data_IF_030766162483
#
_entry.id   IF_030766162483
#
_cell.length_a   1.000
_cell.length_b   1.000
_cell.length_c   1.000
_cell.angle_alpha   90.00
_cell.angle_beta   90.00
_cell.angle_gamma   90.00
#
_symmetry.space_group_name_H-M   'P 1'
#
loop_
_entity.id
_entity.type
_entity.pdbx_description
1 polymer ?
#
# COMPACT_ATOMS: atom_id res chain seq x y z
N UNK A 1 13.85 6.44 -7.39
CA UNK A 1 12.88 5.67 -7.31
C UNK A 1 11.59 6.31 -8.35
N UNK A 2 10.28 5.60 -8.43
CA UNK A 2 9.68 6.13 -9.57
C UNK A 2 8.57 4.99 -9.08
N UNK A 3 7.40 5.23 -9.32
CA UNK A 3 6.03 4.55 -9.34
C UNK A 3 5.50 4.21 -10.84
N UNK A 4 5.11 3.00 -10.86
CA UNK A 4 5.03 2.15 -12.34
C UNK A 4 3.51 1.26 -12.00
N UNK A 5 2.85 1.65 -12.90
CA UNK A 5 1.47 0.52 -12.93
C UNK A 5 2.13 -0.60 -12.85
N UNK A 6 0.91 -1.52 -11.84
CA UNK A 6 1.24 -3.26 -12.45
C UNK A 6 0.80 -3.87 -13.42
N UNK A 7 1.75 -5.17 -13.63
CA UNK A 7 1.49 -5.60 -14.90
C UNK A 7 1.76 -7.00 -14.54
N UNK A 8 1.07 -7.71 -16.03
CA UNK A 8 0.84 -9.36 -15.63
C UNK A 8 1.98 -9.95 -15.58
N UNK A 9 3.04 -9.08 -16.23
CA UNK A 9 4.45 -9.38 -15.80
C UNK A 9 5.20 -9.80 -14.32
N UNK A 10 4.67 -8.98 -13.39
CA UNK A 10 5.19 -9.29 -11.93
C UNK A 10 4.10 -10.02 -11.15
N UNK A 11 4.34 -11.54 -11.59
CA UNK A 11 4.19 -12.71 -10.64
C UNK A 11 5.06 -12.78 -9.51
N UNK A 12 6.17 -12.60 -10.21
CA UNK A 12 7.13 -12.84 -9.48
C UNK A 12 7.32 -12.28 -7.96
N UNK A 13 7.46 -10.70 -8.17
CA UNK A 13 7.51 -10.05 -7.35
C UNK A 13 6.31 -10.13 -6.27
N UNK A 14 4.67 -10.16 -6.69
CA UNK A 14 3.83 -10.83 -5.80
C UNK A 14 4.04 -11.64 -5.21
N UNK A 15 4.91 -13.06 -5.43
CA UNK A 15 4.77 -14.04 -4.98
C UNK A 15 6.13 -13.88 -3.47
N UNK A 16 7.16 -13.21 -4.33
CA UNK A 16 8.11 -12.92 -3.18
C UNK A 16 7.14 -12.07 -1.64
N UNK A 17 6.14 -11.19 -2.22
CA UNK A 17 5.55 -10.26 -1.35
C UNK A 17 4.64 -10.78 -0.54
N UNK A 18 4.05 -11.99 -0.96
CA UNK A 18 2.57 -12.72 -0.54
C UNK A 18 2.92 -14.24 -0.04
N UNK A 19 3.99 -14.88 -0.57
CA UNK A 19 4.15 -16.27 -0.44
C UNK A 19 5.01 -16.66 0.67
N UNK A 20 5.94 -15.01 1.05
CA UNK A 20 6.84 -15.05 2.11
C UNK A 20 6.43 -15.08 3.72
N UNK A 21 6.75 -15.93 4.53
CA UNK A 21 6.31 -15.73 5.76
C UNK A 21 6.06 -14.31 6.83
N UNK A 22 7.79 -14.32 6.23
CA UNK A 22 8.12 -13.10 7.21
C UNK A 22 7.72 -11.91 6.58
N UNK A 23 6.93 -11.40 5.23
CA UNK A 23 6.44 -10.37 4.74
C UNK A 23 4.57 -10.50 5.10
N UNK A 24 3.96 -11.93 5.22
CA UNK A 24 3.04 -12.05 5.66
C UNK A 24 2.62 -12.06 7.16
N UNK A 25 3.39 -11.80 8.06
CA UNK A 25 3.19 -12.24 9.24
C UNK A 25 2.31 -10.78 10.22
N UNK A 26 2.44 -10.24 9.85
CA UNK A 26 1.29 -9.17 9.93
C UNK A 26 -0.02 -9.57 9.55
N UNK A 27 0.27 -10.12 8.18
CA UNK A 27 -1.36 -10.10 7.57
C UNK A 27 -1.87 -11.72 7.42
N UNK A 28 -1.52 -12.22 8.42
CA UNK A 28 -2.28 -13.63 8.77
C UNK A 28 -1.54 -14.41 8.29
N UNK A 29 -0.36 -14.28 7.62
CA UNK A 29 0.46 -15.43 6.83
C UNK A 29 0.66 -15.77 5.74
N UNK A 30 1.87 -16.41 5.45
CA UNK A 30 1.89 -16.53 3.83
C UNK A 30 0.56 -16.93 2.79
N UNK A 31 0.50 -16.57 1.59
CA UNK A 31 -0.65 -17.14 0.65
C UNK A 31 0.02 -18.43 0.19
N UNK A 32 -0.54 -19.37 -0.46
CA UNK A 32 -0.26 -20.29 -1.32
C UNK A 32 -0.20 -19.32 -2.68
N UNK A 33 1.36 -19.95 -3.18
CA UNK A 33 1.63 -20.09 -4.75
C UNK A 33 0.37 -19.96 -5.85
N UNK A 34 -0.34 -21.02 -5.51
CA UNK A 34 -1.47 -21.17 -6.78
C UNK A 34 -2.35 -19.72 -6.56
N UNK A 35 -3.14 -18.91 -7.56
CA UNK A 35 -4.15 -17.95 -7.31
C UNK A 35 -3.12 -16.52 -7.79
N UNK A 36 -1.98 -16.71 -6.91
CA UNK A 36 -0.54 -15.41 -7.52
C UNK A 36 -0.97 -14.95 -8.66
N UNK A 37 -1.17 -15.88 -9.87
CA UNK A 37 -1.31 -15.16 -11.21
C UNK A 37 -2.76 -14.72 -11.38
N UNK A 38 -3.72 -15.09 -10.99
CA UNK A 38 -5.26 -14.76 -11.12
C UNK A 38 -5.37 -13.53 -9.97
N UNK A 39 -4.61 -13.27 -8.60
CA UNK A 39 -4.50 -11.82 -8.48
C UNK A 39 -3.49 -10.66 -8.77
N UNK A 40 -2.49 -11.08 -9.73
CA UNK A 40 -2.30 -10.27 -10.56
C UNK A 40 -2.75 -9.63 -11.56
N UNK A 41 -3.85 -10.77 -12.35
CA UNK A 41 -4.33 -10.57 -13.39
C UNK A 41 -5.68 -9.47 -12.74
N UNK A 42 -6.12 -10.28 -11.72
CA UNK A 42 -7.11 -9.14 -10.93
C UNK A 42 -6.73 -7.91 -10.79
N UNK A 43 -5.65 -7.39 -10.19
CA UNK A 43 -5.07 -6.12 -9.58
C UNK A 43 -5.05 -5.60 -11.40
N UNK A 44 -4.49 -5.88 -12.43
CA UNK A 44 -4.11 -5.26 -13.53
C UNK A 44 -5.71 -4.66 -13.92
N UNK A 45 -6.80 -5.72 -13.74
CA UNK A 45 -8.02 -5.41 -14.02
C UNK A 45 -8.73 -4.51 -13.42
N UNK A 46 -8.58 -4.16 -12.40
CA UNK A 46 -8.70 -3.19 -11.22
C UNK A 46 -8.03 -1.32 -11.55
N UNK A 47 -6.73 -2.00 -11.80
CA UNK A 47 -6.25 -0.80 -12.39
C UNK A 47 -6.83 -0.27 -13.83
N UNK A 48 -7.06 -1.16 -14.60
CA UNK A 48 -7.89 -0.58 -16.06
C UNK A 48 -9.27 0.13 -16.31
N UNK A 49 -10.26 -0.85 -14.84
CA UNK A 49 -11.50 -0.29 -14.58
C UNK A 49 -11.25 1.20 -13.89
N UNK A 50 -10.05 1.29 -13.36
CA UNK A 50 -10.08 2.91 -12.16
C UNK A 50 -10.65 2.57 -11.04
N UNK A 51 -11.10 1.24 -10.66
CA UNK A 51 -11.91 1.31 -9.19
C UNK A 51 -10.17 0.89 -8.16
N UNK A 52 -9.16 0.69 -8.44
CA UNK A 52 -7.85 0.80 -7.93
C UNK A 52 -6.70 1.51 -8.33
N UNK A 53 -5.96 2.25 -7.81
CA UNK A 53 -4.72 2.43 -8.05
C UNK A 53 -4.05 1.33 -7.54
N UNK A 54 -2.64 0.51 -8.67
CA UNK A 54 -2.08 -0.38 -8.13
C UNK A 54 -0.49 -0.33 -8.52
N UNK A 55 0.35 0.23 -7.77
CA UNK A 55 1.47 0.81 -8.43
C UNK A 55 2.61 0.16 -7.48
N UNK A 56 3.48 -0.27 -8.68
CA UNK A 56 5.11 -1.29 -8.12
C UNK A 56 6.07 0.00 -7.73
N UNK A 57 6.76 0.11 -6.87
CA UNK A 57 7.75 0.59 -6.54
C UNK A 57 9.17 0.25 -7.11
N UNK A 58 9.53 0.77 -7.86
CA UNK A 58 10.38 0.71 -8.78
C UNK A 58 11.78 2.25 -8.09
N UNK A 59 13.05 1.25 -7.25
CA UNK A 59 13.94 1.40 -7.04
C UNK A 59 15.13 2.87 -7.49
N UNK A 60 15.44 2.90 -9.14
CA UNK A 60 16.01 2.71 -9.41
C UNK A 60 15.45 2.98 -11.44
N UNK A 61 15.78 4.26 -11.92
CA UNK A 61 15.31 3.87 -13.27
C UNK A 61 16.52 3.28 -14.43
N UNK A 62 17.61 3.28 -13.70
CA UNK A 62 18.73 2.11 -14.41
C UNK A 62 18.26 0.79 -14.96
N UNK A 63 17.44 0.43 -13.83
CA UNK A 63 17.25 -0.90 -13.28
C UNK A 63 15.63 -1.46 -13.20
N UNK A 64 15.07 -1.39 -14.24
CA UNK A 64 13.22 -0.87 -14.17
C UNK A 64 12.70 -2.29 -13.95
N UNK A 65 13.34 -3.36 -14.35
CA UNK A 65 12.41 -4.48 -13.97
C UNK A 65 13.09 -5.09 -12.71
N UNK A 66 13.61 -4.16 -11.69
CA UNK A 66 14.11 -4.53 -9.97
C UNK A 66 12.42 -3.79 -9.25
N UNK A 67 11.65 -4.99 -8.61
CA UNK A 67 10.58 -3.79 -7.64
C UNK A 67 10.62 -4.53 -6.14
N UNK A 68 11.12 -3.30 -5.59
CA UNK A 68 10.90 -2.86 -3.96
C UNK A 68 9.88 -3.05 -3.47
N UNK A 69 8.74 -2.99 -3.74
CA UNK A 69 7.38 -3.67 -3.28
C UNK A 69 5.98 -3.34 -4.26
N UNK A 70 5.07 -2.96 -4.03
CA UNK A 70 3.60 -2.43 -3.47
C UNK A 70 3.02 -1.32 -2.99
N UNK A 71 2.61 -0.22 -3.37
CA UNK A 71 1.42 0.17 -3.12
C UNK A 71 0.30 0.63 -3.56
N UNK A 72 -0.99 0.47 -2.53
CA UNK A 72 -2.27 0.32 -3.57
C UNK A 72 -2.97 1.57 -3.10
N UNK A 73 -4.13 1.90 -3.79
CA UNK A 73 -5.22 2.61 -3.30
C UNK A 73 -6.09 2.18 -4.10
N UNK A 74 -7.47 1.67 -3.15
CA UNK A 74 -8.88 1.39 -3.41
C UNK A 74 -10.11 1.85 -2.67
N UNK A 75 -11.17 1.54 -3.37
CA UNK A 75 -12.18 1.62 -2.57
C UNK A 75 -13.15 0.61 -1.98
N UNK A 76 -13.98 0.17 -0.94
CA UNK A 76 -14.82 -1.18 -1.16
C UNK A 76 -15.66 -0.89 0.12
N UNK A 77 -16.51 -1.22 0.04
CA UNK A 77 -17.97 -1.23 0.96
C UNK A 77 -17.35 -1.53 2.32
N UNK A 78 -17.52 -1.10 3.20
CA UNK A 78 -17.69 -1.28 4.42
C UNK A 78 -18.75 -1.54 6.15
N UNK A 79 -19.32 -2.02 6.22
CA UNK A 79 -20.42 -1.59 6.83
C UNK A 79 -21.20 -0.70 6.63
N UNK A 80 -21.69 -0.75 5.21
CA UNK A 80 -22.15 0.23 4.28
C UNK A 80 -22.07 1.13 3.78
N UNK A 81 -20.83 2.19 4.37
CA UNK A 81 -19.72 2.91 3.76
C UNK A 81 -19.01 2.51 3.08
N UNK A 82 -18.83 3.24 1.87
CA UNK A 82 -17.50 3.50 0.79
C UNK A 82 -16.17 4.18 1.80
N UNK A 83 -15.52 3.29 1.59
CA UNK A 83 -14.39 3.52 2.35
C UNK A 83 -13.05 3.27 0.73
N UNK A 84 -12.23 4.72 1.19
CA UNK A 84 -11.01 4.59 0.07
C UNK A 84 -9.71 4.23 1.40
N UNK A 85 -9.00 3.14 1.12
CA UNK A 85 -8.27 1.92 1.90
C UNK A 85 -6.65 2.60 1.11
N UNK A 86 -5.34 2.45 1.66
CA UNK A 86 -4.15 2.39 1.20
C UNK A 86 -3.39 1.36 1.96
N UNK A 87 -2.67 0.68 1.22
CA UNK A 87 -1.62 -0.66 1.53
C UNK A 87 -0.73 -0.26 0.63
N UNK A 88 0.67 -0.89 1.55
CA UNK A 88 1.85 -1.36 0.85
C UNK A 88 2.70 -2.36 1.51
N UNK A 89 3.14 -2.71 0.67
CA UNK A 89 4.78 -3.89 1.14
C UNK A 89 5.92 -3.22 0.41
N UNK A 90 6.77 -3.90 0.99
CA UNK A 90 8.37 -3.50 0.71
C UNK A 90 9.19 -4.62 1.11
N UNK A 91 9.34 -5.25 0.13
CA UNK A 91 10.70 -6.28 0.34
C UNK A 91 11.47 -6.21 1.08
N UNK A 92 11.57 -7.13 1.86
CA UNK A 92 12.95 -7.02 2.60
C UNK A 92 14.02 -6.25 2.45
N UNK A 93 14.70 -6.37 1.45
CA UNK A 93 16.45 -6.00 1.06
C UNK A 93 16.10 -4.81 0.77
N UNK A 94 14.77 -3.74 0.49
CA UNK A 94 14.56 -2.59 0.36
C UNK A 94 13.94 -1.93 1.52
N UNK A 95 14.05 -2.40 2.75
CA UNK A 95 12.77 -2.10 4.02
C UNK A 95 13.93 -1.20 4.57
N UNK A 96 13.77 0.15 5.62
CA UNK A 96 14.60 0.66 6.04
C UNK A 96 15.35 2.08 5.44
N UNK A 97 14.91 1.96 4.29
CA UNK A 97 15.77 2.71 2.60
C UNK A 97 14.77 3.86 2.88
N UNK A 98 13.27 4.05 3.14
CA UNK A 98 12.41 5.02 3.30
C UNK A 98 11.61 5.07 1.72
N UNK A 99 11.51 3.80 0.80
CA UNK A 99 10.86 3.62 -0.24
C UNK A 99 9.30 3.15 0.37
N UNK A 100 8.92 2.68 1.25
CA UNK A 100 7.35 2.69 1.78
C UNK A 100 6.95 3.91 1.63
N UNK A 101 7.76 4.66 2.65
CA UNK A 101 6.65 6.18 3.50
C UNK A 101 6.98 6.70 1.40
N UNK A 102 8.23 7.17 0.94
CA UNK A 102 8.04 8.04 -0.20
C UNK A 102 6.58 7.76 -1.26
N UNK A 103 6.43 6.49 -1.30
CA UNK A 103 5.38 5.81 -2.62
C UNK A 103 4.07 5.96 -1.53
N UNK A 104 3.82 5.69 -0.66
CA UNK A 104 2.28 6.45 0.29
C UNK A 104 2.56 7.91 -0.20
N UNK A 105 3.51 8.54 0.00
CA UNK A 105 3.39 10.02 0.02
C UNK A 105 2.93 10.61 -1.53
N UNK A 106 3.60 9.64 -2.71
CA UNK A 106 3.36 9.45 -4.18
C UNK A 106 2.11 9.46 -4.48
N UNK A 107 1.65 8.23 -3.93
CA UNK A 107 0.07 7.95 -4.26
C UNK A 107 -1.10 8.77 -3.37
N UNK A 108 -0.27 9.76 -2.03
CA UNK A 108 -1.71 10.43 -1.58
C UNK A 108 -1.46 11.94 -2.44
N UNK A 109 0.07 12.54 -2.95
CA UNK A 109 -0.17 13.58 -3.89
C UNK A 109 -1.00 13.11 -5.28
N UNK A 110 -1.22 12.35 -5.95
CA UNK A 110 -2.04 11.97 -6.37
C UNK A 110 -2.97 11.44 -6.55
N UNK A 111 -3.58 10.91 -6.04
CA UNK A 111 -4.99 11.22 -5.23
C UNK A 111 -5.58 12.61 -4.50
N UNK A 112 -4.80 13.37 -4.05
CA UNK A 112 -4.72 15.29 -4.18
C UNK A 112 -5.34 15.82 -5.48
N UNK A 113 -4.52 15.10 -6.24
CA UNK A 113 -4.50 15.83 -7.83
C UNK A 113 -5.94 15.34 -8.36
N UNK A 114 -6.34 14.23 -8.11
CA UNK A 114 -7.64 13.40 -8.52
C UNK A 114 -9.06 13.88 -7.92
N UNK A 115 -8.69 14.17 -7.15
CA UNK A 115 -10.24 14.27 -5.75
C UNK A 115 -11.06 13.82 -5.35
N UNK A 116 -11.25 12.10 -5.84
CA UNK A 116 -11.92 11.32 -5.97
C UNK A 116 -12.18 10.54 -4.67
N UNK A 117 -11.06 10.24 -4.34
CA UNK A 117 -11.01 9.15 -3.04
C UNK A 117 -11.65 9.59 -2.07
N UNK A 118 -11.81 11.15 -1.63
CA UNK A 118 -12.26 11.61 0.12
C UNK A 118 -10.74 10.70 0.74
N UNK A 119 -11.57 10.59 1.67
CA UNK A 119 -10.55 10.62 2.92
C UNK A 119 -10.34 9.03 2.90
N UNK A 120 -8.96 8.96 3.57
CA UNK A 120 -7.95 7.70 2.90
C UNK A 120 -7.17 7.52 4.10
N UNK A 121 -7.90 5.80 4.22
CA UNK A 121 -7.91 5.04 5.42
C UNK A 121 -6.68 3.79 5.52
N UNK A 122 -6.15 3.44 6.36
CA UNK A 122 -4.90 2.72 6.55
C UNK A 122 -4.99 1.67 7.88
N UNK A 123 -4.94 0.19 7.93
CA UNK A 123 -5.24 -0.51 9.00
C UNK A 123 -4.22 -0.94 9.03
N UNK A 124 -2.68 -0.45 9.37
CA UNK A 124 -1.99 -1.84 9.67
C UNK A 124 -1.70 -2.29 10.84
N UNK A 125 -1.46 -3.54 11.39
CA UNK A 125 -1.57 -4.29 12.21
C UNK A 125 -1.05 -3.32 13.91
N UNK A 126 -1.59 -3.70 14.98
CA UNK A 126 -1.21 -2.78 15.92
C UNK A 126 0.67 -3.16 16.65
N UNK A 127 0.94 -4.46 16.27
CA UNK A 127 2.38 -4.72 16.06
C UNK A 127 3.27 -4.19 14.80
N UNK A 128 2.64 -3.64 13.96
CA UNK A 128 3.56 -3.62 12.77
C UNK A 128 4.18 -1.61 13.01
N UNK A 129 4.90 -1.80 13.98
CA UNK A 129 5.81 -0.63 14.21
C UNK A 129 6.18 0.26 13.01
N UNK A 130 6.94 -0.10 12.04
CA UNK A 130 7.50 0.43 11.15
C UNK A 130 6.24 0.75 9.82
N UNK A 131 4.92 -0.08 9.74
CA UNK A 131 3.92 0.89 8.76
C UNK A 131 3.41 2.24 9.65
N UNK A 132 2.78 1.81 11.04
CA UNK A 132 2.48 2.71 11.92
C UNK A 132 3.34 4.01 11.99
N UNK A 133 4.79 3.93 11.55
CA UNK A 133 5.29 5.02 11.78
C UNK A 133 5.40 5.46 10.70
N UNK A 134 5.69 4.89 9.62
CA UNK A 134 4.79 5.68 8.00
C UNK A 134 3.39 6.47 8.34
N UNK A 135 2.47 6.00 8.95
CA UNK A 135 1.10 6.57 9.08
C UNK A 135 1.46 7.82 10.04
N UNK A 136 2.30 7.94 11.27
CA UNK A 136 2.45 9.02 11.81
C UNK A 136 3.62 9.92 10.99
N UNK A 137 3.75 9.80 10.07
CA UNK A 137 5.36 10.42 9.79
C UNK A 137 4.97 11.50 8.31
N UNK A 138 3.51 11.11 7.91
CA UNK A 138 2.83 11.37 7.19
C UNK A 138 1.45 12.03 7.16
N UNK A 139 1.44 12.48 8.26
CA UNK A 139 0.31 13.19 9.10
C UNK A 139 -1.21 12.46 9.16
N UNK A 140 -1.31 11.07 8.97
CA UNK A 140 -2.30 10.06 9.20
C UNK A 140 -2.77 10.61 10.80
N UNK A 141 -3.97 10.82 10.88
CA UNK A 141 -4.55 10.50 12.53
C UNK A 141 -4.38 9.07 12.74
N UNK A 142 -4.21 8.69 13.88
CA UNK A 142 -4.94 7.65 14.72
C UNK A 142 -6.34 7.99 14.75
N UNK A 143 -7.19 7.52 14.43
CA UNK A 143 -8.70 7.13 15.16
C UNK A 143 -8.98 6.03 16.36
N UNK A 144 -8.62 5.10 16.22
CA UNK A 144 -9.38 3.98 16.97
C UNK A 144 -7.94 2.78 16.55
N UNK A 145 -8.32 1.70 17.58
CA UNK A 145 -7.44 0.31 17.54
C UNK A 145 -8.80 -0.27 17.00
N UNK A 146 -8.43 -1.14 16.47
CA UNK A 146 -9.74 -1.81 16.16
C UNK A 146 -9.45 -3.38 15.71
N UNK A 147 -10.77 -4.43 15.13
CA UNK A 147 -9.94 -5.51 14.28
C UNK A 147 -10.50 -5.37 12.96
N UNK A 148 -9.85 -5.87 12.30
CA UNK A 148 -10.47 -6.01 10.88
C UNK A 148 -10.17 -7.22 10.14
N UNK A 149 -11.22 -7.41 9.33
CA UNK A 149 -10.81 -9.34 8.79
C UNK A 149 -9.86 -9.09 7.58
N UNK A 150 -9.27 -9.90 7.06
CA UNK A 150 -8.05 -9.63 6.43
C UNK A 150 -7.80 -11.03 5.77
N UNK A 151 -8.35 -11.40 4.66
CA UNK A 151 -8.42 -12.91 4.18
C UNK A 151 -8.88 -13.99 4.99
N UNK A 152 -9.68 -13.82 5.55
CA UNK A 152 -10.55 -15.28 6.45
C UNK A 152 -9.71 -15.16 8.07
N UNK A 153 -8.72 -13.85 8.22
CA UNK A 153 -8.32 -13.86 9.60
C UNK A 153 -8.83 -12.82 10.42
N UNK A 154 -9.30 -12.54 11.50
CA UNK A 154 -9.38 -11.22 12.08
C UNK A 154 -7.78 -10.80 12.69
N UNK A 155 -7.60 -9.68 12.41
CA UNK A 155 -5.85 -8.90 12.59
C UNK A 155 -6.62 -8.00 13.53
N UNK A 156 -6.01 -7.57 14.52
CA UNK A 156 -5.69 -5.73 15.25
C UNK A 156 -5.18 -4.95 14.75
N UNK A 157 -5.61 -4.11 14.80
CA UNK A 157 -4.82 -3.15 13.46
C UNK A 157 -5.19 -1.52 14.00
N UNK A 158 -4.51 -0.22 14.14
CA UNK A 158 -5.02 0.54 14.07
C UNK A 158 -6.25 1.20 13.02
N UNK A 159 -6.55 2.07 13.01
CA UNK A 159 -6.87 2.54 11.98
C UNK A 159 -6.77 4.38 12.17
N UNK A 160 -5.89 4.72 10.57
CA UNK A 160 -5.67 5.95 10.31
C UNK A 160 -6.40 6.61 9.43
N UNK A 161 -6.59 7.37 9.57
CA UNK A 161 -6.86 8.35 8.42
C UNK A 161 -6.44 9.78 8.31
N UNK A 162 -6.45 9.59 6.85
CA UNK A 162 -5.62 11.08 5.95
C UNK A 162 -6.56 11.89 4.83
N UNK A 163 -7.26 13.23 5.08
CA UNK A 163 -7.36 13.59 4.05
C UNK A 163 -6.11 13.75 2.85
N UNK A 164 -6.18 13.54 1.61
CA UNK A 164 -5.38 13.93 0.63
C UNK A 164 -4.95 15.58 0.77
N UNK A 165 -6.02 15.59 0.54
CA UNK A 165 -5.99 17.28 0.34
C UNK A 165 -5.73 18.48 1.21
N UNK A 166 -4.89 18.08 2.48
CA UNK A 166 -4.31 18.67 3.45
C UNK A 166 -3.32 18.52 3.12
N UNK A 167 -2.37 19.41 3.30
CA UNK A 167 -0.65 18.81 3.55
C UNK A 167 -0.07 18.22 4.21
N UNK A 168 1.07 17.30 3.83
CA UNK A 168 1.66 16.20 4.14
C UNK A 168 2.73 16.72 5.04
N UNK A 169 3.08 16.15 6.12
CA UNK A 169 3.54 16.53 6.82
C UNK A 169 5.19 15.83 5.97
N UNK A 170 6.12 16.53 6.64
CA UNK A 170 7.64 15.65 5.98
C UNK A 170 7.85 16.62 4.33
N UNK A 171 7.64 17.85 4.05
CA UNK A 171 8.32 18.45 3.07
C UNK A 171 7.56 17.91 1.66
N UNK A 172 7.93 18.30 0.68
CA UNK A 172 7.54 18.17 -0.82
C UNK A 172 8.77 16.98 -1.27
N UNK A 173 8.26 16.34 -1.98
CA UNK A 173 9.17 15.29 -3.12
C UNK A 173 10.24 15.89 -3.29
N UNK A 174 10.46 16.96 -3.69
CA UNK A 174 11.35 17.78 -4.25
C UNK A 174 12.60 18.34 -3.08
N UNK A 175 12.18 17.73 -2.03
CA UNK A 175 13.15 18.50 -0.61
C UNK A 175 14.14 16.85 -0.61
N UNK A 176 13.59 15.90 -1.31
CA UNK A 176 14.29 14.57 -0.84
C UNK A 176 15.46 13.93 -2.16
N UNK A 177 16.05 15.46 -2.99
CA UNK A 177 16.71 14.73 -4.47
C UNK A 177 18.14 15.35 -3.89
#
# INVERSE_FOLDING_TARGET
MHLRDVELGDVDAYVRMRCDPVMMAELGGPRPREGIEEKVRSDVQDLASGTAWIKMIVPSEDTPDVVAGTVSLWSHETDGEWLSEIGWMVLPEFQGRGFGKLAVRMLLEMAREEDRWGLVHAFPAVTNAPSNGICRSLGFRLVEEREVGFAGVVLRANHWVIDPRTELIGGSVDDLR
#
